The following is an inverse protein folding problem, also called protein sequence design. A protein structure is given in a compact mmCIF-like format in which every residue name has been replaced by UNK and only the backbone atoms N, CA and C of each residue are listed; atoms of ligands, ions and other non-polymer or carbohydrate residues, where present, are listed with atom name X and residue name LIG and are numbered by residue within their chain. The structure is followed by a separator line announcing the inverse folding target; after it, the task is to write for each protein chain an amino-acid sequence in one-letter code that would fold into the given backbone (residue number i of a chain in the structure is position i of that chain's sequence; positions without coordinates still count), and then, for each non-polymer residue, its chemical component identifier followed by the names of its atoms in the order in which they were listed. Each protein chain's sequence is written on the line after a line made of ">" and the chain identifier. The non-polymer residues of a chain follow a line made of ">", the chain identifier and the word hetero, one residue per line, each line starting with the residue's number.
data_IF_386326411568
#
_entry.id   IF_386326411568
#
_cell.length_a   1.000
_cell.length_b   1.000
_cell.length_c   1.000
_cell.angle_alpha   90.00
_cell.angle_beta   90.00
_cell.angle_gamma   90.00
#
_symmetry.space_group_name_H-M   'P 1'
#
loop_
_entity.id
_entity.type
_entity.pdbx_description
1 polymer ?
#
# COMPACT_ATOMS: atom_id res chain seq x y z
N UNK A 1 -0.84 12.22 12.42
CA UNK A 1 -0.82 11.53 11.18
C UNK A 1 -2.54 11.33 10.88
N UNK A 2 -2.80 10.66 9.85
CA UNK A 2 -3.83 10.77 9.07
C UNK A 2 -3.80 9.03 8.23
N UNK A 3 -3.28 8.35 9.17
CA UNK A 3 -3.42 7.06 8.01
C UNK A 3 -4.59 6.48 8.37
N UNK A 4 -5.67 6.62 9.44
CA UNK A 4 -6.70 6.27 8.69
C UNK A 4 -7.81 6.86 7.86
N UNK A 5 -7.19 8.43 7.75
CA UNK A 5 -7.96 9.21 6.79
C UNK A 5 -7.28 8.55 5.75
N UNK A 6 -6.45 8.41 5.21
CA UNK A 6 -5.53 7.49 4.02
C UNK A 6 -6.46 6.27 3.87
N UNK A 7 -6.52 5.72 5.07
CA UNK A 7 -7.38 3.84 4.79
C UNK A 7 -9.13 4.29 3.97
N UNK A 8 -9.25 5.31 5.05
CA UNK A 8 -10.87 5.73 4.64
C UNK A 8 -11.04 6.40 2.94
N UNK A 9 -9.85 6.65 2.87
CA UNK A 9 -9.81 7.59 1.43
C UNK A 9 -9.72 6.33 0.08
N UNK A 10 -8.40 5.62 0.53
CA UNK A 10 -9.27 4.73 -0.09
C UNK A 10 -10.03 3.70 -0.63
N UNK A 11 -10.51 3.23 0.93
CA UNK A 11 -12.01 2.19 0.71
C UNK A 11 -12.98 3.14 0.08
N UNK A 12 -13.16 4.46 0.27
CA UNK A 12 -14.18 5.08 -0.42
C UNK A 12 -14.26 4.87 -1.79
N UNK A 13 -13.28 4.50 -2.46
CA UNK A 13 -13.33 4.63 -3.81
C UNK A 13 -12.65 5.45 -4.80
N UNK A 14 -12.15 6.39 -3.93
CA UNK A 14 -10.70 7.18 -4.73
C UNK A 14 -10.51 6.69 -5.80
N UNK A 15 -10.03 7.73 -6.76
CA UNK A 15 -9.41 7.44 -7.97
C UNK A 15 -8.01 8.01 -7.78
N UNK A 16 -7.39 9.27 -6.97
CA UNK A 16 -6.78 10.10 -7.28
C UNK A 16 -5.77 9.44 -5.74
N UNK A 17 -5.21 8.48 -5.68
CA UNK A 17 -4.47 8.01 -4.63
C UNK A 17 -2.68 8.37 -5.39
N UNK A 18 -1.95 9.64 -4.05
CA UNK A 18 -0.89 9.44 -4.46
C UNK A 18 -0.17 8.53 -4.11
N UNK A 19 1.19 8.11 -5.04
CA UNK A 19 2.15 7.12 -4.97
C UNK A 19 2.67 7.03 -3.24
N UNK A 20 2.81 8.33 -2.68
CA UNK A 20 3.41 8.23 -1.25
C UNK A 20 2.22 8.01 -0.57
N UNK A 21 1.38 8.44 -0.30
CA UNK A 21 0.14 7.86 0.25
C UNK A 21 -0.43 6.41 0.59
N UNK A 22 -0.09 5.71 -1.07
CA UNK A 22 -0.09 4.63 -1.11
C UNK A 22 1.29 3.76 -0.44
N UNK A 23 2.38 4.60 -0.51
CA UNK A 23 3.46 3.55 0.32
C UNK A 23 3.31 3.40 1.89
N UNK A 24 2.94 5.33 1.98
CA UNK A 24 2.48 5.37 3.35
C UNK A 24 1.25 4.64 4.28
N UNK A 25 0.56 4.43 3.45
CA UNK A 25 -0.48 2.84 4.28
C UNK A 25 0.16 1.66 3.82
N UNK A 26 1.06 1.17 3.32
CA UNK A 26 1.76 0.06 3.29
C UNK A 26 2.58 -0.11 4.48
N UNK A 27 3.37 1.32 4.71
CA UNK A 27 3.97 0.95 5.85
C UNK A 27 3.62 1.30 6.94
N UNK A 28 2.12 1.83 7.12
CA UNK A 28 1.01 1.80 8.65
C UNK A 28 0.73 0.25 9.06
N UNK A 29 0.76 -0.65 7.68
CA UNK A 29 0.65 -2.18 7.70
C UNK A 29 1.60 -3.03 8.19
N UNK A 30 2.88 -2.55 8.37
CA UNK A 30 3.99 -2.99 8.75
C UNK A 30 4.87 -3.45 7.62
N UNK A 31 4.23 -2.97 6.33
CA UNK A 31 5.36 -3.68 4.69
C UNK A 31 6.39 -2.59 4.98
N UNK A 32 7.52 -2.89 4.50
CA UNK A 32 8.88 -2.28 4.21
C UNK A 32 9.18 -2.11 2.55
N UNK A 33 9.89 -1.55 2.28
CA UNK A 33 10.54 -1.77 0.93
C UNK A 33 11.68 -2.52 0.74
N UNK A 34 11.73 -3.37 0.10
CA UNK A 34 13.07 -4.30 -0.20
C UNK A 34 13.81 -3.89 -1.19
N UNK A 35 13.11 -3.51 -2.40
CA UNK A 35 13.73 -3.07 -3.49
C UNK A 35 12.96 -2.29 -4.94
N UNK A 36 13.98 -1.38 -5.23
CA UNK A 36 13.33 -0.75 -6.46
C UNK A 36 13.24 -1.00 -7.78
N UNK A 37 13.09 -1.81 -8.52
CA UNK A 37 13.01 -1.39 -10.14
C UNK A 37 12.47 -1.02 -11.21
N UNK A 38 13.10 0.10 -11.60
CA UNK A 38 12.67 1.05 -12.33
C UNK A 38 11.41 1.92 -11.49
N UNK A 39 10.28 2.28 -11.81
CA UNK A 39 9.11 2.58 -11.40
C UNK A 39 8.52 1.54 -9.92
N UNK A 40 8.51 0.12 -10.12
CA UNK A 40 8.35 -0.64 -9.05
C UNK A 40 8.84 -0.38 -8.04
N UNK A 41 7.98 -0.41 -6.75
CA UNK A 41 8.65 -0.42 -5.25
C UNK A 41 8.15 -1.88 -5.05
N UNK A 42 8.82 -2.70 -4.22
CA UNK A 42 8.43 -3.98 -4.13
C UNK A 42 8.41 -3.93 -2.24
N UNK A 43 7.25 -4.20 -1.63
CA UNK A 43 7.59 -4.23 -0.42
C UNK A 43 7.18 -5.44 0.01
N UNK A 44 7.95 -5.37 1.56
CA UNK A 44 7.65 -7.09 1.62
C UNK A 44 7.12 -7.11 3.31
N UNK A 45 6.19 -8.22 4.42
CA UNK A 45 6.06 -7.83 5.09
C UNK A 45 6.66 -9.12 6.12
N UNK A 46 7.42 -9.26 7.08
CA UNK A 46 7.41 -10.14 7.91
C UNK A 46 6.64 -11.10 8.38
N UNK A 47 5.57 -11.23 8.15
CA UNK A 47 4.69 -11.89 8.55
C UNK A 47 3.88 -12.55 7.62
N UNK A 48 4.50 -12.48 6.61
CA UNK A 48 3.42 -12.94 5.28
C UNK A 48 4.68 -13.20 4.11
N UNK A 49 4.26 -14.44 3.31
CA UNK A 49 4.96 -14.29 1.91
C UNK A 49 4.82 -13.68 0.84
N UNK A 50 3.89 -12.79 0.60
CA UNK A 50 3.23 -12.29 -0.38
C UNK A 50 4.02 -10.99 -0.41
N UNK A 51 4.47 -10.20 -2.24
CA UNK A 51 4.79 -9.39 -1.79
C UNK A 51 4.05 -8.04 -2.55
N UNK A 52 4.23 -7.02 -2.09
CA UNK A 52 3.14 -5.82 -2.77
C UNK A 52 4.06 -4.78 -3.91
N UNK A 53 3.66 -4.83 -5.04
CA UNK A 53 4.07 -4.18 -6.42
C UNK A 53 3.64 -3.16 -5.91
N UNK A 54 3.91 -1.28 -5.83
CA UNK A 54 3.27 -0.38 -6.05
C UNK A 54 4.05 0.06 -7.03
N UNK A 55 3.86 0.73 -8.31
CA UNK A 55 4.04 1.27 -9.27
C UNK A 55 3.58 2.66 -9.09
N UNK A 56 5.14 3.93 -8.96
CA UNK A 56 4.67 5.14 -9.07
C UNK A 56 4.38 5.31 -10.92
N UNK A 57 3.52 5.78 -10.99
CA UNK A 57 2.76 6.56 -12.64
C UNK A 57 2.41 7.94 -12.34
N UNK A 58 4.10 8.37 -12.44
CA UNK A 58 3.55 10.12 -12.90
C UNK A 58 3.10 10.47 -11.02
N UNK A 59 3.42 10.28 -10.20
CA UNK A 59 3.01 10.23 -8.29
C UNK A 59 2.20 9.49 -8.04
N UNK A 60 1.40 8.92 -8.83
CA UNK A 60 0.28 8.09 -8.75
C UNK A 60 0.31 6.83 -8.67
N UNK A 61 -0.25 5.44 -7.99
CA UNK A 61 -0.55 4.07 -7.57
C UNK A 61 -1.61 3.97 -8.39
N UNK A 62 -1.52 2.45 -9.41
CA UNK A 62 -2.48 2.10 -9.80
C UNK A 62 -3.95 1.62 -8.80
N UNK A 63 -4.97 1.53 -9.37
CA UNK A 63 -5.94 1.50 -8.59
C UNK A 63 -5.70 -0.69 -8.12
N UNK A 64 -5.12 -0.92 -9.74
CA UNK A 64 -5.29 -2.63 -8.83
C UNK A 64 -4.47 -3.00 -8.17
N UNK A 65 -3.62 -2.28 -7.61
CA UNK A 65 -2.52 -2.11 -6.70
C UNK A 65 -3.29 -2.17 -5.53
N UNK A 66 -3.79 -1.16 -5.22
CA UNK A 66 -4.40 -0.60 -4.42
C UNK A 66 -5.96 -1.78 -3.71
N UNK A 67 -5.64 -2.29 -4.51
CA UNK A 67 -6.21 -3.42 -4.07
C UNK A 67 -6.23 -4.77 -3.72
N UNK A 68 -4.92 -4.98 -4.47
CA UNK A 68 -3.66 -5.90 -3.86
C UNK A 68 -3.84 -6.10 -2.42
N UNK A 69 -2.83 -4.48 -2.31
CA UNK A 69 -2.62 -4.27 -1.18
C UNK A 69 -4.17 -4.64 -0.08
N UNK A 70 -5.05 -3.63 -0.52
CA UNK A 70 -6.07 -4.32 0.59
C UNK A 70 -6.63 -5.38 0.88
N UNK A 71 -6.61 -6.42 -0.25
CA UNK A 71 -7.15 -7.65 -0.19
C UNK A 71 -6.23 -8.38 0.94
N UNK A 72 -4.66 -8.19 0.25
CA UNK A 72 -3.93 -8.90 1.68
C UNK A 72 -3.92 -8.68 2.89
N UNK A 73 -4.20 -7.45 3.30
CA UNK A 73 -4.38 -6.79 4.22
C UNK A 73 -5.70 -7.23 4.89
N UNK A 74 -6.11 -7.73 4.51
CA UNK A 74 -7.68 -8.03 4.66
C UNK A 74 -7.70 -9.79 4.87
N UNK A 75 -6.96 -10.61 4.42
CA UNK A 75 -6.77 -11.96 4.07
C UNK A 75 -5.99 -12.18 5.38
N UNK A 76 -5.01 -11.57 5.80
CA UNK A 76 -4.09 -11.52 6.95
C UNK A 76 -3.78 -11.04 7.97
N UNK A 77 -5.79 -10.85 7.90
CA UNK A 77 -5.91 -9.97 9.08
C UNK A 77 -4.54 -8.58 10.21
N UNK A 78 -4.41 -7.95 8.74
CA UNK A 78 -3.08 -7.11 9.51
C UNK A 78 -3.99 -5.79 10.51
N UNK A 79 -3.09 -5.17 11.16
CA UNK A 79 -3.30 -4.47 11.95
C UNK A 79 -2.73 -3.19 11.56
N UNK A 80 -3.51 -1.97 11.84
CA UNK A 80 -2.39 -0.66 11.52
C UNK A 80 -1.55 -0.32 12.68
N UNK A 81 -0.22 0.19 12.39
CA UNK A 81 0.67 0.42 13.24
C UNK A 81 0.94 2.12 13.53
N UNK A 82 0.19 2.19 14.46
CA UNK A 82 0.66 3.75 14.58
C UNK A 82 1.44 4.51 15.64
#
# INVERSE_FOLDING_TARGET
>A
MRKRKLLEKILSGSKNIRFAEATALAEAFGFRLDRINGSHHIFVHPGIPELINLQNVKGKVKSYQLKQLLNIIEQHNLQMED
#
